data_IF_324653343622
#
_entry.id   IF_324653343622
#
_cell.length_a   1.000
_cell.length_b   1.000
_cell.length_c   1.000
_cell.angle_alpha   90.00
_cell.angle_beta   90.00
_cell.angle_gamma   90.00
#
_symmetry.space_group_name_H-M   'P 1'
#
loop_
_entity.id
_entity.type
_entity.pdbx_description
1 polymer ?
#
# COMPACT_ATOMS: atom_id res chain seq x y z
N UNK A 1 -0.03 -4.03 12.23
CA UNK A 1 1.02 -4.95 11.49
C UNK A 1 0.38 -6.05 11.05
N UNK A 2 0.79 -6.10 9.80
CA UNK A 2 -0.07 -7.34 8.69
C UNK A 2 0.90 -8.33 8.80
N UNK A 3 -0.19 -9.54 8.61
CA UNK A 3 0.27 -10.64 8.45
C UNK A 3 0.51 -11.42 7.08
N UNK A 4 1.46 -11.83 6.95
CA UNK A 4 1.93 -12.73 5.73
C UNK A 4 2.04 -14.19 5.75
N UNK A 5 2.19 -14.79 4.30
CA UNK A 5 1.99 -15.98 4.13
C UNK A 5 3.22 -16.24 3.39
N UNK A 6 4.92 -16.67 3.72
CA UNK A 6 6.00 -16.65 2.99
C UNK A 6 5.60 -18.07 1.98
N UNK A 7 6.50 -17.70 0.79
CA UNK A 7 7.12 -18.79 -0.34
C UNK A 7 7.74 -18.64 -0.61
N UNK A 8 8.86 -19.90 -0.92
CA UNK A 8 10.05 -20.51 -1.39
C UNK A 8 9.66 -20.78 -2.74
N UNK A 9 10.19 -20.48 -3.93
CA UNK A 9 9.57 -20.90 -5.19
C UNK A 9 8.19 -21.92 -5.21
N UNK A 10 7.02 -20.98 -4.52
CA UNK A 10 5.74 -21.42 -4.53
C UNK A 10 5.78 -21.98 -3.29
N UNK A 11 6.61 -22.54 -2.56
CA UNK A 11 6.00 -24.01 -1.76
C UNK A 11 5.61 -22.99 -0.43
N UNK A 12 4.48 -23.26 0.47
CA UNK A 12 4.09 -22.36 2.01
C UNK A 12 5.34 -22.93 2.59
N UNK A 13 5.78 -21.98 3.01
CA UNK A 13 6.36 -22.74 4.28
C UNK A 13 6.46 -21.86 5.73
N UNK A 14 5.00 -20.74 5.64
CA UNK A 14 4.96 -20.60 6.89
C UNK A 14 4.21 -18.75 6.99
N UNK A 15 3.44 -18.72 8.09
CA UNK A 15 2.42 -17.40 8.03
C UNK A 15 3.20 -16.46 9.50
N UNK A 16 2.81 -14.96 9.50
CA UNK A 16 3.65 -14.40 10.51
C UNK A 16 3.95 -13.25 9.76
N UNK A 17 3.66 -12.18 10.70
CA UNK A 17 4.14 -10.65 10.64
C UNK A 17 5.56 -10.82 9.75
N UNK A 18 5.92 -10.04 9.37
CA UNK A 18 7.47 -9.39 8.49
C UNK A 18 8.44 -9.28 9.60
N UNK A 19 8.43 -9.36 10.94
CA UNK A 19 9.69 -9.48 12.25
C UNK A 19 9.61 -10.74 12.26
N UNK A 20 8.07 -11.65 12.51
CA UNK A 20 8.17 -13.43 12.93
C UNK A 20 8.52 -14.07 12.00
N UNK A 21 8.81 -14.04 10.36
CA UNK A 21 9.42 -14.38 9.10
C UNK A 21 11.02 -14.17 9.13
N UNK A 22 11.31 -12.69 9.26
CA UNK A 22 12.64 -12.58 9.76
C UNK A 22 13.54 -13.27 10.59
N UNK A 23 12.75 -13.21 11.71
CA UNK A 23 13.33 -14.07 12.87
C UNK A 23 13.67 -15.74 11.96
N UNK A 24 12.39 -16.16 11.86
CA UNK A 24 12.73 -17.66 11.71
C UNK A 24 13.57 -17.99 10.18
N UNK A 25 13.50 -16.90 9.39
CA UNK A 25 14.25 -17.10 8.57
C UNK A 25 15.70 -16.63 8.47
N UNK A 26 16.16 -15.99 9.97
CA UNK A 26 17.30 -15.81 10.06
C UNK A 26 17.90 -14.72 9.06
N UNK A 27 16.91 -13.96 8.51
CA UNK A 27 17.55 -12.87 7.70
C UNK A 27 16.79 -11.69 8.04
N UNK A 28 17.22 -10.64 7.74
CA UNK A 28 17.42 -8.86 7.77
C UNK A 28 15.86 -8.83 7.45
N UNK A 29 15.17 -7.82 8.07
CA UNK A 29 13.85 -7.16 8.04
C UNK A 29 13.69 -6.91 6.41
N UNK A 30 14.70 -6.08 6.19
CA UNK A 30 14.66 -5.42 4.68
C UNK A 30 14.48 -6.74 3.53
N UNK A 31 15.02 -8.06 3.73
CA UNK A 31 14.33 -8.88 2.66
C UNK A 31 13.17 -9.39 2.68
N UNK A 32 12.92 -9.47 3.85
CA UNK A 32 11.25 -9.55 4.00
C UNK A 32 10.32 -8.66 3.22
N UNK A 33 10.63 -7.33 3.48
CA UNK A 33 10.05 -6.22 2.50
C UNK A 33 9.75 -6.81 1.36
N UNK A 34 11.28 -6.83 0.91
CA UNK A 34 11.56 -7.58 -0.68
C UNK A 34 10.50 -8.75 -1.12
N UNK A 35 10.58 -9.34 -0.39
CA UNK A 35 9.41 -10.84 -0.34
C UNK A 35 8.35 -10.03 -0.44
N UNK A 36 7.33 -9.23 0.15
CA UNK A 36 6.22 -8.95 -0.01
C UNK A 36 5.99 -8.09 -1.01
N UNK A 37 7.04 -6.86 -1.61
CA UNK A 37 6.80 -6.29 -2.85
C UNK A 37 6.96 -7.67 -4.04
N UNK A 38 7.67 -8.67 -4.16
CA UNK A 38 7.49 -9.80 -5.66
C UNK A 38 6.25 -10.72 -5.24
N UNK A 39 5.40 -10.39 -3.70
CA UNK A 39 4.52 -11.03 -3.83
C UNK A 39 3.02 -10.44 -4.51
N UNK A 40 3.47 -9.05 -4.40
CA UNK A 40 2.24 -8.25 -5.17
C UNK A 40 2.28 -8.44 -6.69
N UNK A 41 3.37 -9.14 -7.08
CA UNK A 41 3.57 -9.55 -8.50
C UNK A 41 2.59 -10.05 -8.91
N UNK A 42 2.63 -10.72 -10.23
CA UNK A 42 1.67 -11.70 -10.75
C UNK A 42 1.99 -13.00 -10.86
N UNK A 43 1.18 -14.20 -10.36
CA UNK A 43 1.41 -15.49 -10.20
C UNK A 43 2.62 -15.92 -11.34
N UNK A 44 2.63 -16.16 -12.12
CA UNK A 44 3.96 -16.21 -13.39
C UNK A 44 5.43 -16.19 -12.45
N UNK A 45 5.62 -14.85 -11.86
CA UNK A 45 6.50 -13.92 -11.66
C UNK A 45 6.85 -14.18 -10.06
N UNK A 46 6.30 -14.51 -9.33
CA UNK A 46 6.09 -14.70 -7.61
C UNK A 46 6.74 -16.56 -7.65
N UNK A 47 5.88 -17.07 -8.86
CA UNK A 47 6.50 -18.64 -8.43
C UNK A 47 7.92 -19.59 -8.36
N UNK A 48 8.35 -18.56 -9.42
CA UNK A 48 10.17 -18.65 -9.19
C UNK A 48 10.80 -18.26 -8.41
N UNK A 49 10.57 -17.46 -7.50
CA UNK A 49 10.69 -16.64 -6.42
C UNK A 49 10.57 -16.89 -4.84
N UNK A 50 11.33 -16.23 -3.98
CA UNK A 50 10.86 -16.13 -2.32
C UNK A 50 10.05 -14.64 -3.06
N UNK A 51 8.96 -15.17 -1.92
CA UNK A 51 7.99 -14.02 -2.03
C UNK A 51 6.98 -13.83 -0.64
N UNK A 52 6.33 -13.04 -0.79
CA UNK A 52 5.36 -13.34 0.88
C UNK A 52 4.41 -12.12 0.77
N UNK A 53 3.02 -12.99 0.44
CA UNK A 53 1.60 -12.72 0.16
C UNK A 53 0.46 -12.07 1.52
N UNK A 54 0.10 -11.37 1.50
CA UNK A 54 -0.94 -10.35 2.20
C UNK A 54 -1.29 -11.35 3.04
N UNK A 55 -1.81 -12.04 3.86
CA UNK A 55 -3.14 -12.78 4.56
C UNK A 55 -4.36 -11.78 5.33
N UNK A 56 -4.89 -11.22 4.78
CA UNK A 56 -6.21 -10.69 5.35
C UNK A 56 -6.92 -11.23 6.06
N UNK A 57 -7.26 -12.15 5.96
CA UNK A 57 -7.82 -13.19 7.35
C UNK A 57 -7.29 -13.10 8.48
N UNK A 58 -5.88 -13.28 8.42
CA UNK A 58 -5.18 -13.71 9.50
C UNK A 58 -4.43 -12.15 9.92
N UNK A 59 -4.53 -11.14 9.03
CA UNK A 59 -4.35 -9.93 9.59
C UNK A 59 -5.85 -9.74 10.60
N UNK A 60 -6.52 -9.29 9.43
CA UNK A 60 -7.84 -8.92 10.18
C UNK A 60 -8.53 -9.65 11.95
N UNK A 61 -8.14 -10.95 11.83
CA UNK A 61 -7.74 -11.60 13.08
C UNK A 61 -6.79 -11.40 14.10
N UNK A 62 -5.83 -11.30 13.54
CA UNK A 62 -5.12 -10.78 14.82
C UNK A 62 -4.66 -9.35 15.35
N UNK A 63 -5.21 -8.53 13.76
CA UNK A 63 -5.17 -7.11 14.14
C UNK A 63 -6.31 -6.55 14.14
N UNK A 64 -7.47 -6.55 14.80
CA UNK A 64 -8.67 -5.86 13.79
C UNK A 64 -9.14 -4.73 13.42
N UNK A 65 -8.13 -3.81 14.52
CA UNK A 65 -8.34 -1.99 14.46
C UNK A 65 -7.33 -1.41 13.28
N UNK A 66 -6.49 -2.51 12.14
CA UNK A 66 -5.55 -2.36 11.45
C UNK A 66 -6.37 -2.21 9.96
N UNK A 67 -7.31 -0.92 9.53
CA UNK A 67 -7.97 -0.71 8.36
C UNK A 67 -6.36 -0.66 7.69
N UNK A 68 -6.57 -2.15 6.81
CA UNK A 68 -5.68 -2.71 6.12
C UNK A 68 -6.21 -1.68 4.47
N UNK A 69 -5.35 -0.45 4.50
CA UNK A 69 -4.96 0.58 3.30
C UNK A 69 -5.73 -0.05 2.07
N UNK A 70 -6.54 -0.39 1.07
CA UNK A 70 -6.51 -0.99 0.35
C UNK A 70 -7.02 -0.40 -1.27
N UNK A 71 -7.17 0.90 -0.75
CA UNK A 71 -7.91 1.84 -1.86
C UNK A 71 -6.66 3.49 -1.65
N UNK A 72 -7.01 4.09 -0.43
CA UNK A 72 -6.53 5.75 -0.22
C UNK A 72 -5.20 5.76 -1.18
N UNK A 73 -4.43 4.78 -0.41
CA UNK A 73 -2.71 5.06 -1.23
C UNK A 73 -2.78 4.68 -2.21
N UNK A 74 -3.32 3.67 -2.51
CA UNK A 74 -2.74 3.78 -4.52
C UNK A 74 -3.23 4.64 -4.91
N UNK A 75 -4.14 5.18 -4.55
CA UNK A 75 -4.70 6.46 -5.37
C UNK A 75 -3.77 7.62 -5.03
N UNK A 76 -3.39 7.74 -4.12
CA UNK A 76 -2.34 8.81 -3.79
C UNK A 76 -0.98 8.30 -4.50
N UNK A 77 -0.57 7.31 -4.11
CA UNK A 77 0.62 6.86 -4.98
C UNK A 77 0.59 7.18 -6.90
N UNK A 78 -0.28 6.33 -7.44
CA UNK A 78 -0.72 6.73 -8.79
C UNK A 78 -0.89 8.23 -8.78
N UNK A 79 -1.63 8.95 -8.38
CA UNK A 79 -1.64 9.94 -8.41
C UNK A 79 -0.72 11.04 -8.83
N UNK A 80 0.40 10.99 -7.13
CA UNK A 80 1.90 11.34 -7.66
C UNK A 80 2.76 11.28 -8.82
N UNK A 81 2.17 9.74 -9.23
CA UNK A 81 3.36 9.62 -10.68
C UNK A 81 2.37 10.40 -12.08
N UNK A 82 1.44 10.46 -12.35
CA UNK A 82 0.84 10.83 -12.45
C UNK A 82 1.10 12.89 -12.48
N UNK A 83 1.04 13.41 -11.68
CA UNK A 83 1.62 14.68 -11.35
C UNK A 83 2.99 14.65 -12.18
N UNK A 84 4.19 13.85 -12.06
CA UNK A 84 5.54 14.11 -12.87
C UNK A 84 5.56 14.42 -14.10
N UNK A 85 4.20 14.23 -14.90
CA UNK A 85 4.09 14.42 -16.21
C UNK A 85 3.24 15.19 -16.71
N UNK A 86 2.69 16.01 -15.71
CA UNK A 86 1.68 17.12 -15.49
C UNK A 86 2.22 18.13 -16.29
N UNK A 87 1.59 18.84 -17.44
CA UNK A 87 1.62 20.19 -18.54
C UNK A 87 1.29 20.87 -17.60
N UNK A 88 1.70 22.81 -18.10
CA UNK A 88 1.52 23.58 -17.29
C UNK A 88 -0.07 24.24 -17.24
N UNK A 89 -0.65 23.63 -18.16
CA UNK A 89 -1.84 23.82 -18.11
C UNK A 89 -3.33 23.05 -17.19
N UNK A 90 -2.97 21.55 -17.09
CA UNK A 90 -2.86 20.71 -16.56
C UNK A 90 -2.59 21.30 -14.59
N UNK A 91 -1.64 21.80 -14.60
CA UNK A 91 -1.20 22.45 -13.39
C UNK A 91 -1.88 23.56 -12.95
N UNK A 92 -2.28 24.67 -14.12
CA UNK A 92 -3.15 25.69 -14.16
C UNK A 92 -4.35 25.64 -13.19
N UNK A 93 -5.26 24.68 -13.96
CA UNK A 93 -6.37 23.84 -14.11
C UNK A 93 -6.30 23.32 -12.58
N UNK A 94 -5.81 22.59 -12.15
CA UNK A 94 -5.61 22.11 -10.98
C UNK A 94 -5.42 23.11 -9.74
N UNK A 95 -4.76 24.16 -9.72
CA UNK A 95 -4.64 25.26 -8.62
C UNK A 95 -5.93 25.74 -8.83
N UNK A 96 -6.32 25.92 -9.94
CA UNK A 96 -7.77 26.86 -9.70
C UNK A 96 -9.24 26.26 -8.89
N UNK A 97 -8.76 24.76 -9.54
CA UNK A 97 -10.31 23.58 -8.70
C UNK A 97 -9.82 24.01 -7.25
N UNK A 98 -8.21 23.60 -6.98
CA UNK A 98 -8.20 24.09 -4.93
C UNK A 98 -8.69 25.32 -4.62
N UNK A 99 -8.04 26.51 -5.30
CA UNK A 99 -8.48 27.28 -5.02
C UNK A 99 -10.14 27.74 -4.95
N UNK A 100 -11.06 27.16 -6.00
CA UNK A 100 -12.36 27.62 -5.38
C UNK A 100 -12.65 26.51 -4.46
N UNK A 101 -12.19 24.95 -4.56
CA UNK A 101 -12.94 24.30 -3.25
C UNK A 101 -12.27 25.10 -1.76
N UNK A 102 -11.06 26.16 -1.94
CA UNK A 102 -10.58 26.34 -0.31
C UNK A 102 -11.73 27.63 -0.27
N UNK A 103 -12.24 28.31 -1.62
CA UNK A 103 -12.97 29.54 -1.14
C UNK A 103 -14.73 28.78 -0.66
N UNK A 104 -14.73 27.40 -1.60
CA UNK A 104 -16.13 27.50 -1.05
C UNK A 104 -16.27 26.26 0.22
N UNK A 105 -15.09 25.66 0.90
CA UNK A 105 -15.11 25.19 2.13
C UNK A 105 -15.16 26.70 3.40
N UNK A 106 -14.29 27.66 2.87
CA UNK A 106 -14.64 28.53 3.94
C UNK A 106 -15.91 29.78 3.86
N UNK A 107 -16.58 29.49 2.94
CA UNK A 107 -17.89 29.95 3.03
C UNK A 107 -18.83 29.11 3.50
N UNK A 108 -18.70 27.47 3.24
CA UNK A 108 -19.32 26.60 4.47
C UNK A 108 -18.89 26.86 6.10
N UNK A 109 -17.41 27.14 5.77
CA UNK A 109 -16.88 27.24 7.54
C UNK A 109 -17.68 28.47 8.23
N UNK A 110 -17.77 29.55 7.30
CA UNK A 110 -18.31 31.04 7.65
C UNK A 110 -20.36 30.77 7.69
N UNK A 111 -20.85 29.77 7.39
CA UNK A 111 -22.26 29.22 7.11
C UNK A 111 -22.56 28.33 8.34
N UNK A 112 -21.55 27.98 9.07
CA UNK A 112 -22.09 26.65 10.17
C UNK A 112 -22.24 26.14 9.78
N UNK A 113 -21.81 25.00 8.44
CA UNK A 113 -22.24 23.94 8.24
C UNK A 113 -21.36 22.87 7.67
#
# INVERSE_FOLDING_TARGET
ASVYDYYDKGEFIMTGTAREISQFLKIGKNNVYSYIQVGKHAFDYRKTRKHAILNEAETRKRFPLLSVSSEEELIGTKEKERRKHETKEERRLRRNIRAQMAIENSRKEELGL
#
